data_IF_286380853178
#
_entry.id   IF_286380853178
#
_cell.length_a   1.000
_cell.length_b   1.000
_cell.length_c   1.000
_cell.angle_alpha   90.00
_cell.angle_beta   90.00
_cell.angle_gamma   90.00
#
_symmetry.space_group_name_H-M   'P 1'
#
loop_
_entity.id
_entity.type
_entity.pdbx_description
1 polymer ?
#
# COMPACT_ATOMS: atom_id res chain seq x y z
N UNK A 1 -16.24 32.62 -35.67
CA UNK A 1 -16.54 31.22 -36.21
C UNK A 1 -15.64 30.26 -35.72
N UNK A 2 -14.65 30.18 -36.46
CA UNK A 2 -13.58 29.31 -35.95
C UNK A 2 -13.12 28.85 -34.40
N UNK A 3 -13.11 29.77 -33.74
CA UNK A 3 -12.54 29.35 -31.87
C UNK A 3 -14.23 29.54 -31.50
N UNK A 4 -15.38 29.23 -31.98
CA UNK A 4 -16.69 28.39 -31.47
C UNK A 4 -16.61 27.13 -31.67
N UNK A 5 -15.92 26.83 -33.36
CA UNK A 5 -16.02 25.66 -34.00
C UNK A 5 -15.03 24.56 -32.90
N UNK A 6 -13.73 25.28 -32.96
CA UNK A 6 -12.26 24.88 -31.89
C UNK A 6 -12.98 24.45 -30.34
N UNK A 7 -13.71 25.45 -29.47
CA UNK A 7 -14.53 25.15 -28.39
C UNK A 7 -15.74 23.94 -28.34
N UNK A 8 -16.60 24.05 -29.36
CA UNK A 8 -17.11 22.65 -29.73
C UNK A 8 -16.82 21.25 -29.80
N UNK A 9 -15.55 21.44 -30.84
CA UNK A 9 -14.79 20.35 -31.04
C UNK A 9 -14.29 19.92 -29.76
N UNK A 10 -13.66 20.99 -28.61
CA UNK A 10 -12.79 20.54 -27.38
C UNK A 10 -14.43 20.22 -26.32
N UNK A 11 -14.86 20.51 -26.20
CA UNK A 11 -16.06 19.98 -25.17
C UNK A 11 -16.54 18.94 -25.71
N UNK A 12 -16.61 18.12 -26.88
CA UNK A 12 -16.89 17.14 -27.51
C UNK A 12 -16.21 16.13 -27.07
N UNK A 13 -15.22 16.15 -27.59
CA UNK A 13 -13.62 15.59 -26.97
C UNK A 13 -13.84 15.19 -25.51
N UNK A 14 -14.09 16.37 -24.71
CA UNK A 14 -13.81 16.18 -23.28
C UNK A 14 -14.91 15.15 -22.62
N UNK A 15 -16.34 15.35 -23.62
CA UNK A 15 -17.43 14.73 -22.87
C UNK A 15 -17.45 13.39 -23.32
N UNK A 16 -16.90 13.40 -24.81
CA UNK A 16 -16.81 12.21 -25.12
C UNK A 16 -15.69 10.93 -24.47
N UNK A 17 -14.35 11.71 -23.83
CA UNK A 17 -13.44 10.86 -22.86
C UNK A 17 -14.15 10.12 -21.66
N UNK A 18 -14.80 11.93 -21.32
CA UNK A 18 -14.94 11.14 -19.77
C UNK A 18 -16.45 10.08 -19.62
N UNK A 19 -17.25 9.94 -20.95
CA UNK A 19 -17.80 9.02 -21.32
C UNK A 19 -17.55 7.61 -21.36
N UNK A 20 -16.23 7.49 -22.18
CA UNK A 20 -15.60 6.69 -22.41
C UNK A 20 -14.96 5.78 -20.86
N UNK A 21 -14.34 6.94 -20.09
CA UNK A 21 -14.08 6.37 -18.75
C UNK A 21 -15.07 6.05 -17.76
N UNK A 22 -16.39 6.45 -17.77
CA UNK A 22 -17.28 6.38 -16.88
C UNK A 22 -17.97 4.75 -17.23
N UNK A 23 -17.94 4.58 -18.58
CA UNK A 23 -18.54 3.36 -18.80
C UNK A 23 -17.32 2.12 -18.59
N UNK A 24 -16.03 2.46 -18.60
CA UNK A 24 -15.01 1.19 -18.39
C UNK A 24 -14.79 1.87 -16.90
N UNK A 25 -15.07 2.24 -16.16
CA UNK A 25 -15.40 1.97 -14.81
C UNK A 25 -15.96 1.45 -13.93
N UNK A 26 -17.47 1.59 -14.77
CA UNK A 26 -18.58 0.88 -14.36
C UNK A 26 -18.28 -0.27 -14.69
N UNK A 27 -17.30 -1.00 -15.82
CA UNK A 27 -17.53 -2.11 -15.98
C UNK A 27 -16.11 -3.13 -15.72
N UNK A 28 -14.95 -2.13 -14.96
CA UNK A 28 -14.27 -3.04 -14.38
C UNK A 28 -14.58 -2.42 -12.81
N UNK A 29 -15.67 -1.69 -11.71
CA UNK A 29 -15.41 -1.53 -10.73
C UNK A 29 -16.43 -2.03 -10.71
N UNK A 30 -17.72 -1.57 -10.95
CA UNK A 30 -18.89 -2.13 -10.43
C UNK A 30 -19.66 -3.48 -11.28
N UNK A 31 -18.46 -4.34 -12.08
CA UNK A 31 -19.07 -5.14 -12.19
C UNK A 31 -20.31 -5.39 -13.51
N UNK A 32 -20.78 -4.61 -13.90
CA UNK A 32 -21.51 -4.49 -15.11
C UNK A 32 -21.26 -5.61 -16.11
N UNK A 33 -22.72 -6.38 -15.79
CA UNK A 33 -22.95 -7.26 -16.34
C UNK A 33 -23.55 -7.39 -17.93
N UNK A 34 -22.78 -7.56 -19.20
CA UNK A 34 -23.14 -7.50 -20.34
C UNK A 34 -22.94 -8.10 -21.42
N UNK A 35 -23.95 -8.60 -22.44
CA UNK A 35 -23.32 -9.86 -23.04
C UNK A 35 -22.35 -9.40 -24.29
N UNK A 36 -22.08 -10.25 -24.66
CA UNK A 36 -20.87 -9.64 -26.03
C UNK A 36 -21.24 -8.83 -26.77
N UNK A 37 -22.02 -9.15 -27.21
CA UNK A 37 -23.39 -8.12 -28.36
C UNK A 37 -23.20 -6.87 -27.69
N UNK A 38 -23.77 -6.52 -26.80
CA UNK A 38 -23.85 -5.41 -25.82
C UNK A 38 -22.48 -4.92 -25.53
N UNK A 39 -21.29 -5.15 -24.97
CA UNK A 39 -20.23 -4.95 -24.69
C UNK A 39 -19.67 -4.26 -25.94
N UNK A 40 -19.93 -5.33 -27.45
CA UNK A 40 -19.08 -4.31 -28.84
C UNK A 40 -19.65 -3.35 -28.96
N UNK A 41 -21.45 -3.18 -29.27
CA UNK A 41 -22.06 -1.87 -29.29
C UNK A 41 -21.55 -1.26 -28.64
N UNK A 42 -21.36 -0.95 -27.18
CA UNK A 42 -20.84 0.10 -26.43
C UNK A 42 -19.35 0.40 -26.76
N UNK A 43 -18.32 -0.52 -27.42
CA UNK A 43 -17.65 -0.04 -27.34
C UNK A 43 -17.14 1.13 -29.03
N UNK A 44 -17.78 0.63 -29.89
CA UNK A 44 -18.32 1.14 -31.01
C UNK A 44 -19.01 2.40 -31.14
N UNK A 45 -20.42 2.61 -29.95
CA UNK A 45 -20.71 3.74 -29.44
C UNK A 45 -20.06 4.86 -29.34
N UNK A 46 -18.71 4.51 -28.06
CA UNK A 46 -17.91 5.11 -27.33
C UNK A 46 -16.70 4.77 -27.95
N UNK A 47 -16.58 4.86 -29.57
CA UNK A 47 -15.10 5.08 -30.43
C UNK A 47 -13.89 4.56 -29.73
N UNK A 48 -14.35 3.27 -28.59
CA UNK A 48 -13.32 2.25 -28.53
C UNK A 48 -12.93 1.43 -29.53
N UNK A 49 -11.46 1.02 -29.79
CA UNK A 49 -11.44 0.04 -30.87
C UNK A 49 -10.51 -1.18 -29.97
N UNK A 50 -11.86 -1.51 -29.48
CA UNK A 50 -11.64 -2.60 -28.71
C UNK A 50 -12.81 -3.90 -28.64
N UNK A 51 -12.17 -5.42 -29.19
CA UNK A 51 -13.59 -6.26 -29.26
C UNK A 51 -13.38 -7.26 -28.10
N UNK A 52 -14.77 -7.20 -27.48
CA UNK A 52 -15.02 -8.08 -26.15
C UNK A 52 -15.14 -9.11 -26.43
N UNK A 53 -14.64 -9.95 -28.03
CA UNK A 53 -14.40 -11.33 -27.73
C UNK A 53 -12.47 -11.46 -27.44
N UNK A 54 -12.46 -10.27 -27.67
CA UNK A 54 -10.40 -10.45 -27.53
C UNK A 54 -10.34 -10.37 -26.16
N UNK A 55 -9.52 -11.22 -25.47
CA UNK A 55 -9.03 -11.13 -23.86
C UNK A 55 -8.01 -9.63 -24.28
N UNK A 56 -8.22 -9.30 -22.79
CA UNK A 56 -6.92 -8.24 -22.21
C UNK A 56 -6.10 -8.73 -21.25
N UNK A 57 -5.12 -7.95 -21.27
CA UNK A 57 -4.00 -7.75 -20.05
C UNK A 57 -4.53 -7.12 -18.79
N UNK A 58 -4.61 -7.26 -17.63
CA UNK A 58 -4.51 -6.54 -16.85
C UNK A 58 -3.68 -6.54 -15.84
N UNK A 59 -3.33 -5.06 -15.64
CA UNK A 59 -2.50 -4.75 -14.70
C UNK A 59 -2.70 -4.03 -13.50
N UNK A 60 -2.52 -4.11 -11.92
CA UNK A 60 -3.09 -3.64 -10.77
C UNK A 60 -1.63 -2.45 -10.28
N UNK A 61 -1.39 -1.88 -10.51
CA UNK A 61 0.29 -0.87 -9.94
C UNK A 61 -0.80 -0.17 -8.29
N UNK A 62 0.14 -0.29 -7.21
CA UNK A 62 -0.12 -0.54 -5.74
C UNK A 62 0.98 0.27 -5.90
N UNK A 63 0.63 1.91 -4.84
CA UNK A 63 1.82 2.38 -4.45
C UNK A 63 1.26 3.17 -2.96
N UNK A 64 2.08 2.98 -1.61
CA UNK A 64 1.67 2.96 -0.91
C UNK A 64 1.44 5.24 -0.75
N UNK A 65 0.90 5.52 0.09
CA UNK A 65 0.44 7.13 0.22
C UNK A 65 2.11 7.28 0.82
N UNK A 66 2.84 8.61 0.22
CA UNK A 66 3.97 8.89 0.38
C UNK A 66 3.33 9.58 2.49
N UNK A 67 4.73 9.62 2.96
CA UNK A 67 4.86 10.16 4.35
C UNK A 67 4.26 11.75 4.13
N UNK A 68 4.27 11.92 5.55
CA UNK A 68 3.82 13.42 5.65
C UNK A 68 5.17 14.59 5.17
N UNK A 69 6.27 13.90 5.50
CA UNK A 69 7.46 14.18 5.29
C UNK A 69 8.31 14.62 3.73
N UNK A 70 7.51 14.25 2.95
CA UNK A 70 7.63 14.45 1.10
C UNK A 70 7.27 15.44 0.77
N UNK A 71 7.54 15.68 0.09
CA UNK A 71 7.07 17.20 -1.41
C UNK A 71 6.01 16.69 -1.81
N UNK A 72 5.42 15.54 -1.68
CA UNK A 72 4.17 15.31 -2.33
C UNK A 72 2.94 15.26 -1.59
N UNK A 73 2.19 16.14 -2.19
CA UNK A 73 0.75 16.18 -1.54
C UNK A 73 -0.41 15.08 -1.85
N UNK A 74 -1.19 14.47 -0.99
CA UNK A 74 -1.81 13.21 -1.34
C UNK A 74 -2.72 13.11 -2.88
N UNK A 75 -3.13 14.36 -3.58
CA UNK A 75 -3.88 14.42 -4.47
C UNK A 75 -3.05 14.29 -5.69
N UNK A 76 -2.02 15.22 -5.39
CA UNK A 76 -0.73 15.02 -6.43
C UNK A 76 0.21 14.33 -6.62
N UNK A 77 0.28 13.28 -5.19
CA UNK A 77 1.21 12.26 -6.00
C UNK A 77 -0.28 11.03 -6.88
N UNK A 78 -1.31 10.89 -6.43
CA UNK A 78 -2.35 10.08 -7.12
C UNK A 78 -2.80 10.41 -8.51
N UNK A 79 -2.04 12.15 -8.83
CA UNK A 79 -2.40 12.37 -10.27
C UNK A 79 -0.57 12.08 -11.43
N UNK A 80 0.27 12.51 -10.32
CA UNK A 80 1.18 12.03 -10.98
C UNK A 80 1.77 10.44 -11.11
N UNK A 81 1.37 9.81 -9.78
CA UNK A 81 1.29 8.26 -10.09
C UNK A 81 0.50 7.95 -11.21
N UNK A 82 -0.77 8.59 -11.23
CA UNK A 82 -1.89 7.92 -12.67
C UNK A 82 -1.19 8.21 -14.00
N UNK A 83 -0.38 9.61 -14.20
CA UNK A 83 0.24 9.64 -15.29
C UNK A 83 1.48 9.03 -15.87
N UNK A 84 2.09 8.70 -14.88
CA UNK A 84 3.36 7.77 -14.83
C UNK A 84 3.20 6.21 -15.42
N UNK A 85 1.92 5.92 -14.85
CA UNK A 85 1.25 4.99 -15.11
C UNK A 85 0.45 4.58 -16.20
N UNK A 86 0.26 5.63 -17.15
CA UNK A 86 -0.49 6.10 -18.26
C UNK A 86 0.27 5.74 -19.39
N UNK A 87 1.83 6.42 -19.36
CA UNK A 87 3.04 6.72 -20.00
C UNK A 87 3.69 5.32 -20.12
N UNK A 88 3.68 5.01 -19.07
CA UNK A 88 4.67 3.18 -19.14
C UNK A 88 3.75 2.18 -19.47
N UNK A 89 2.60 2.12 -19.04
CA UNK A 89 2.04 1.16 -19.23
C UNK A 89 0.47 1.08 -20.71
N UNK A 90 0.30 2.27 -20.70
CA UNK A 90 -0.62 2.64 -22.21
C UNK A 90 -0.19 2.96 -23.16
N UNK A 91 0.83 3.62 -23.18
CA UNK A 91 1.46 4.60 -24.20
C UNK A 91 0.77 5.67 -24.34
N UNK A 92 0.47 6.41 -23.06
CA UNK A 92 -0.49 7.75 -22.91
C UNK A 92 -2.01 7.67 -23.93
N UNK A 93 -2.06 6.27 -23.55
CA UNK A 93 -4.05 5.95 -23.67
C UNK A 93 -3.98 6.37 -22.40
N UNK A 94 -4.90 7.44 -21.94
CA UNK A 94 -5.96 8.30 -20.91
C UNK A 94 -6.81 7.12 -20.22
N UNK A 95 -7.69 6.63 -21.17
CA UNK A 95 -8.62 5.77 -20.65
C UNK A 95 -8.41 4.49 -20.41
N UNK A 96 -7.42 4.13 -20.43
CA UNK A 96 -6.92 2.50 -20.32
C UNK A 96 -6.59 2.66 -18.79
N UNK A 97 -6.05 3.70 -18.30
CA UNK A 97 -5.91 3.90 -16.73
C UNK A 97 -6.45 4.13 -15.55
N UNK A 98 -7.34 3.86 -14.43
CA UNK A 98 -8.44 4.03 -13.92
C UNK A 98 -7.52 4.14 -12.37
N UNK A 99 -7.41 5.29 -11.78
CA UNK A 99 -6.83 5.63 -10.44
C UNK A 99 -7.79 5.62 -9.70
N UNK A 100 -7.44 5.43 -8.02
CA UNK A 100 -8.31 4.94 -7.18
C UNK A 100 -7.21 4.60 -5.54
N UNK A 101 -7.98 5.41 -4.96
CA UNK A 101 -7.59 5.16 -3.58
C UNK A 101 -8.31 4.28 -2.57
N UNK A 102 -7.84 3.63 -1.62
CA UNK A 102 -8.22 2.43 -0.64
C UNK A 102 -7.24 2.53 0.52
N UNK A 103 -7.98 2.90 1.85
CA UNK A 103 -7.13 3.25 2.58
C UNK A 103 -6.01 3.98 2.27
N UNK A 104 -5.02 3.47 2.73
CA UNK A 104 -3.29 4.65 2.93
C UNK A 104 -2.91 4.12 0.89
N UNK A 105 -3.54 3.12 0.04
CA UNK A 105 -2.83 2.77 -1.01
C UNK A 105 -3.46 3.37 -2.16
N UNK A 106 -2.58 3.95 -2.88
CA UNK A 106 -2.90 4.12 -4.26
C UNK A 106 -2.88 3.04 -5.13
N UNK A 107 -3.89 2.72 -5.95
CA UNK A 107 -3.63 2.12 -7.03
C UNK A 107 -4.07 2.27 -8.55
N UNK A 108 -3.34 1.72 -9.46
CA UNK A 108 -3.27 2.47 -10.64
C UNK A 108 -4.03 1.35 -11.70
N UNK A 109 -5.08 0.98 -11.76
CA UNK A 109 -6.02 -0.15 -12.68
C UNK A 109 -5.33 0.23 -14.13
N UNK A 110 -4.45 -0.58 -14.99
CA UNK A 110 -4.56 -0.53 -16.48
C UNK A 110 -5.39 -1.58 -16.79
N UNK A 111 -5.59 -1.59 -18.22
CA UNK A 111 -6.19 -2.65 -19.19
C UNK A 111 -4.89 -2.22 -20.69
N UNK A 112 -4.41 -3.62 -21.37
CA UNK A 112 -3.42 -3.57 -22.44
C UNK A 112 -4.25 -4.74 -23.41
N UNK A 113 -4.05 -4.27 -24.76
CA UNK A 113 -4.33 -5.11 -25.39
C UNK A 113 -3.96 -6.61 -25.21
N UNK A 114 -4.77 -7.67 -25.40
CA UNK A 114 -4.20 -8.75 -25.60
C UNK A 114 -3.65 -9.68 -26.16
N UNK A 115 -2.98 -9.06 -27.42
CA UNK A 115 -2.10 -9.08 -28.62
C UNK A 115 -0.63 -8.83 -28.32
N UNK A 116 -0.28 -8.21 -26.79
CA UNK A 116 0.99 -8.00 -26.03
C UNK A 116 1.84 -9.42 -25.81
N UNK A 117 2.53 -9.53 -25.99
CA UNK A 117 3.13 -10.95 -25.26
C UNK A 117 3.38 -10.29 -23.79
N UNK A 118 3.67 -11.65 -23.18
CA UNK A 118 3.69 -11.35 -21.77
C UNK A 118 4.90 -10.63 -21.24
N UNK A 119 6.03 -11.04 -22.04
CA UNK A 119 7.60 -9.76 -21.96
C UNK A 119 7.36 -8.51 -21.88
N UNK A 120 6.61 -8.15 -23.06
CA UNK A 120 6.62 -6.60 -23.22
C UNK A 120 5.31 -6.43 -22.22
N UNK A 121 4.71 -6.58 -21.89
CA UNK A 121 4.12 -6.43 -20.38
C UNK A 121 4.88 -6.14 -19.01
N UNK A 122 5.29 -7.13 -18.96
CA UNK A 122 6.35 -7.74 -17.64
C UNK A 122 7.41 -6.48 -17.90
N UNK A 123 7.96 -6.02 -19.14
CA UNK A 123 8.75 -4.71 -19.19
C UNK A 123 8.33 -3.50 -18.81
N UNK A 124 7.66 -3.30 -19.27
CA UNK A 124 6.18 -2.18 -19.06
C UNK A 124 5.98 -2.01 -17.51
N UNK A 125 5.74 -3.23 -17.01
CA UNK A 125 5.65 -3.16 -15.36
C UNK A 125 6.61 -2.65 -14.82
N UNK A 126 8.08 -3.38 -14.97
CA UNK A 126 8.82 -3.01 -14.06
C UNK A 126 9.96 -2.02 -14.91
N UNK A 127 9.23 -0.95 -15.92
CA UNK A 127 9.97 0.39 -15.87
C UNK A 127 9.04 1.16 -15.00
N UNK A 128 7.67 1.02 -15.07
CA UNK A 128 6.88 1.58 -13.83
C UNK A 128 7.51 1.53 -12.46
N UNK A 129 8.23 0.36 -11.86
CA UNK A 129 8.28 -0.11 -10.52
C UNK A 129 9.60 0.84 -10.62
N UNK A 130 10.72 0.88 -11.24
CA UNK A 130 12.33 1.71 -11.83
C UNK A 130 11.62 3.44 -11.12
N UNK A 131 10.87 3.76 -12.41
CA UNK A 131 10.42 5.15 -12.03
C UNK A 131 9.39 5.70 -10.89
N UNK A 132 8.83 4.87 -10.82
CA UNK A 132 8.15 5.46 -9.06
C UNK A 132 8.68 5.02 -8.04
N UNK A 133 10.10 4.29 -7.89
CA UNK A 133 10.92 4.32 -7.25
C UNK A 133 11.81 5.68 -7.14
N UNK A 134 12.35 6.18 -8.47
CA UNK A 134 13.28 7.35 -8.58
C UNK A 134 12.54 8.15 -8.70
N UNK A 135 11.54 8.36 -9.33
CA UNK A 135 10.73 9.99 -9.10
C UNK A 135 9.64 10.01 -8.60
N UNK A 136 8.71 9.20 -7.63
CA UNK A 136 8.03 9.30 -7.06
C UNK A 136 8.50 9.21 -5.65
N UNK A 137 9.37 8.36 -5.34
CA UNK A 137 9.96 7.83 -4.51
C UNK A 137 9.12 7.21 -3.43
N UNK A 138 8.63 6.12 -3.91
CA UNK A 138 7.48 5.07 -3.82
C UNK A 138 7.69 3.78 -4.07
N UNK A 139 7.53 2.92 -3.41
CA UNK A 139 7.54 1.84 -3.77
C UNK A 139 6.48 0.89 -4.65
N UNK A 140 6.60 0.94 -5.95
CA UNK A 140 5.29 0.49 -6.59
C UNK A 140 5.48 -1.24 -7.06
N UNK A 141 4.18 -1.86 -6.64
CA UNK A 141 3.98 -3.14 -6.90
C UNK A 141 2.87 -3.31 -7.95
N UNK A 142 3.50 -4.01 -8.99
CA UNK A 142 2.51 -4.52 -10.17
C UNK A 142 2.25 -5.76 -9.96
N UNK A 143 0.85 -6.33 -10.08
CA UNK A 143 0.18 -7.30 -10.32
C UNK A 143 -0.53 -7.57 -11.88
N UNK A 144 -0.12 -8.59 -12.16
CA UNK A 144 -0.28 -8.82 -13.47
C UNK A 144 -1.20 -10.14 -13.31
N UNK A 145 -2.68 -9.82 -14.66
CA UNK A 145 -3.08 -11.09 -14.64
C UNK A 145 -3.21 -11.34 -16.21
N UNK A 146 -3.09 -12.38 -17.56
CA UNK A 146 -2.89 -12.40 -18.61
C UNK A 146 -4.45 -12.75 -19.32
N UNK A 147 -5.06 -12.88 -19.69
CA UNK A 147 -5.83 -13.34 -20.74
C UNK A 147 -7.12 -13.39 -20.49
N UNK A 148 -7.44 -12.22 -19.68
CA UNK A 148 -8.91 -11.68 -18.65
C UNK A 148 -9.62 -11.75 -19.62
N UNK A 149 -11.45 -11.96 -19.33
CA UNK A 149 -12.44 -11.98 -20.57
C UNK A 149 -12.64 -10.02 -19.96
N UNK A 150 -13.46 -9.77 -20.61
CA UNK A 150 -14.20 -8.26 -20.10
C UNK A 150 -15.53 -8.71 -18.93
N UNK A 151 -16.14 -9.84 -19.23
CA UNK A 151 -16.86 -9.96 -18.67
C UNK A 151 -16.20 -9.96 -16.71
N UNK A 152 -14.96 -10.87 -16.97
CA UNK A 152 -14.52 -11.21 -15.32
C UNK A 152 -13.61 -10.25 -15.28
N UNK A 153 -13.81 -9.04 -15.77
CA UNK A 153 -12.58 -7.97 -15.72
C UNK A 153 -12.71 -7.25 -13.44
N UNK A 154 -14.19 -7.11 -13.94
CA UNK A 154 -14.08 -6.85 -12.50
C UNK A 154 -13.68 -7.91 -10.89
N UNK A 155 -13.88 -9.34 -11.56
CA UNK A 155 -13.29 -10.30 -10.45
C UNK A 155 -12.18 -10.45 -10.42
N UNK A 156 -11.68 -9.97 -11.46
CA UNK A 156 -10.15 -10.13 -11.20
C UNK A 156 -9.53 -8.91 -11.13
N UNK A 157 -10.19 -7.57 -11.03
CA UNK A 157 -9.49 -6.90 -10.34
C UNK A 157 -9.07 -7.24 -8.83
N UNK A 158 -10.60 -7.77 -8.27
CA UNK A 158 -10.93 -7.78 -6.99
C UNK A 158 -9.65 -9.19 -6.09
N UNK A 159 -9.62 -9.74 -7.35
CA UNK A 159 -8.51 -10.95 -6.99
C UNK A 159 -7.36 -10.46 -6.42
N UNK A 160 -6.58 -9.54 -7.54
CA UNK A 160 -5.57 -8.45 -7.33
C UNK A 160 -5.40 -7.85 -6.31
N UNK A 161 -6.86 -6.93 -6.12
CA UNK A 161 -6.72 -6.45 -4.58
C UNK A 161 -6.27 -6.76 -3.51
N UNK A 162 -6.95 -8.60 -3.57
CA UNK A 162 -6.54 -9.56 -2.25
C UNK A 162 -5.45 -10.14 -2.56
N UNK A 163 -4.84 -10.12 -3.46
CA UNK A 163 -3.43 -10.27 -3.70
C UNK A 163 -2.12 -9.50 -3.12
N UNK A 164 -2.51 -8.08 -3.26
CA UNK A 164 -2.21 -7.10 -2.45
C UNK A 164 -2.11 -6.75 -1.07
N UNK A 165 -3.35 -6.80 -0.68
CA UNK A 165 -3.29 -7.44 1.24
C UNK A 165 -2.55 -8.30 1.42
N UNK A 166 -2.38 -9.46 0.85
CA UNK A 166 -1.76 -10.41 1.25
C UNK A 166 -0.24 -10.81 0.55
N UNK A 167 0.13 -9.56 0.09
CA UNK A 167 1.39 -9.34 -0.35
C UNK A 167 2.39 -8.13 0.44
N UNK A 168 2.90 -8.85 1.66
CA UNK A 168 3.69 -8.29 3.11
C UNK A 168 5.30 -8.02 2.44
N UNK A 169 5.63 -9.31 1.61
CA UNK A 169 7.28 -9.37 1.83
C UNK A 169 7.33 -9.11 0.20
N UNK A 170 7.27 -9.00 -0.29
CA UNK A 170 7.46 -8.76 -1.90
C UNK A 170 6.69 -7.44 -2.78
N UNK A 171 7.08 -6.26 -1.96
CA UNK A 171 6.90 -4.78 -1.95
C UNK A 171 7.46 -4.21 -3.05
N UNK A 172 7.41 -3.86 -4.19
CA UNK A 172 8.18 -3.13 -5.33
C UNK A 172 8.85 -3.91 -5.96
N UNK A 173 8.13 -5.43 -6.35
CA UNK A 173 8.27 -6.05 -7.13
C UNK A 173 6.94 -6.60 -8.32
N UNK A 174 7.44 -7.06 -9.34
CA UNK A 174 6.40 -7.86 -10.57
C UNK A 174 6.00 -8.81 -9.86
N UNK A 175 4.40 -8.99 -9.34
CA UNK A 175 3.63 -10.28 -9.05
C UNK A 175 3.12 -10.73 -10.22
N UNK A 176 3.14 -11.74 -10.70
CA UNK A 176 2.41 -12.64 -11.79
C UNK A 176 1.22 -13.65 -11.35
N UNK A 177 0.19 -13.85 -11.68
CA UNK A 177 -0.92 -14.43 -11.52
C UNK A 177 -0.68 -15.87 -10.71
N UNK A 178 0.77 -16.70 -11.32
CA UNK A 178 1.02 -17.78 -10.99
C UNK A 178 1.79 -17.89 -9.57
N UNK A 179 2.68 -16.68 -9.10
CA UNK A 179 3.47 -16.56 -7.90
C UNK A 179 2.61 -16.38 -6.78
N UNK A 180 3.15 -17.34 -5.59
CA UNK A 180 2.36 -17.77 -4.90
C UNK A 180 2.42 -16.71 -3.59
N UNK A 181 1.60 -16.09 -2.92
CA UNK A 181 2.31 -14.93 -2.25
C UNK A 181 1.16 -15.73 -0.67
N UNK A 182 2.14 -15.45 0.06
CA UNK A 182 1.76 -15.91 1.54
C UNK A 182 2.48 -17.24 2.19
N UNK A 183 1.76 -17.76 3.50
CA UNK A 183 3.06 -18.81 3.70
C UNK A 183 2.45 -19.95 3.28
N UNK A 184 3.60 -21.07 3.06
CA UNK A 184 3.53 -22.17 3.11
C UNK A 184 2.26 -22.96 3.91
N UNK A 185 2.91 -22.73 5.63
CA UNK A 185 2.84 -23.81 6.37
C UNK A 185 1.31 -22.38 7.45
N UNK A 186 1.13 -22.50 8.32
CA UNK A 186 0.80 -22.16 9.67
C UNK A 186 1.36 -22.16 10.66
N UNK A 187 2.46 -21.03 10.78
CA UNK A 187 3.45 -20.77 11.66
C UNK A 187 3.56 -20.47 13.07
N UNK A 188 3.15 -21.63 13.90
CA UNK A 188 3.23 -20.87 15.42
C UNK A 188 4.51 -19.91 15.57
N UNK A 189 4.23 -18.43 15.81
CA UNK A 189 5.26 -17.82 16.37
C UNK A 189 5.07 -17.14 17.45
N UNK A 190 5.94 -16.92 18.37
CA UNK A 190 5.45 -16.35 19.67
C UNK A 190 6.76 -15.09 19.90
N UNK A 191 6.17 -13.81 20.16
CA UNK A 191 7.36 -13.15 20.60
C UNK A 191 8.35 -13.38 21.99
N UNK A 192 9.32 -13.12 21.92
CA UNK A 192 9.96 -12.94 23.42
C UNK A 192 9.53 -12.02 23.81
N UNK A 193 8.64 -11.98 24.63
CA UNK A 193 7.97 -10.96 25.43
C UNK A 193 9.01 -10.44 26.56
N UNK A 194 9.82 -11.56 27.37
CA UNK A 194 10.67 -11.49 28.09
C UNK A 194 11.80 -10.51 28.02
N UNK A 195 12.56 -11.00 27.22
CA UNK A 195 13.47 -10.30 26.69
C UNK A 195 13.14 -8.65 25.65
N UNK A 196 11.74 -8.71 25.25
CA UNK A 196 11.54 -7.29 24.65
C UNK A 196 11.31 -6.40 26.04
N UNK A 197 10.75 -7.14 27.48
CA UNK A 197 10.23 -6.05 28.22
C UNK A 197 11.87 -5.97 29.00
N UNK A 198 12.92 -6.54 28.53
CA UNK A 198 14.22 -6.63 29.27
C UNK A 198 14.78 -5.66 28.63
N UNK A 199 14.76 -5.39 27.48
CA UNK A 199 15.24 -4.20 26.28
C UNK A 199 14.83 -2.92 26.65
N UNK A 200 13.38 -3.04 26.69
CA UNK A 200 12.94 -1.36 27.23
C UNK A 200 13.50 -1.06 28.52
N UNK A 201 13.60 -2.12 29.60
CA UNK A 201 14.17 -1.54 30.98
C UNK A 201 15.99 -0.81 30.88
N UNK A 202 16.32 -1.83 29.82
CA UNK A 202 17.71 -1.27 29.62
C UNK A 202 17.75 -0.03 28.79
N UNK A 203 16.59 0.30 28.57
CA UNK A 203 16.44 1.54 27.56
C UNK A 203 16.74 1.42 26.18
N UNK A 204 16.85 0.42 25.21
CA UNK A 204 17.94 0.44 24.26
C UNK A 204 16.97 -0.35 22.91
N UNK A 205 16.73 1.24 22.40
CA UNK A 205 15.46 1.48 21.45
C UNK A 205 16.24 0.25 19.91
N UNK A 206 17.43 0.62 19.45
CA UNK A 206 18.10 -0.42 19.02
C UNK A 206 17.95 -1.37 18.89
N UNK A 207 18.34 -1.80 19.95
CA UNK A 207 18.05 -3.31 20.17
C UNK A 207 16.57 -4.07 20.31
N UNK A 208 15.47 -3.31 20.31
CA UNK A 208 14.41 -3.37 19.88
C UNK A 208 13.87 -3.42 19.05
N UNK A 209 14.53 -2.77 18.31
CA UNK A 209 14.30 -2.48 17.04
C UNK A 209 15.12 -3.92 15.89
N UNK A 210 16.12 -4.06 16.37
CA UNK A 210 16.94 -4.95 15.34
C UNK A 210 16.48 -6.76 16.35
N UNK A 211 15.81 -6.77 17.69
CA UNK A 211 14.94 -7.62 17.57
C UNK A 211 13.85 -8.07 17.08
N UNK A 212 13.02 -7.16 16.89
CA UNK A 212 11.75 -7.43 15.41
C UNK A 212 11.95 -6.86 14.23
N UNK A 213 13.02 -6.69 13.90
CA UNK A 213 13.48 -6.78 12.53
C UNK A 213 14.02 -7.96 12.14
N UNK A 214 14.55 -8.65 12.98
CA UNK A 214 15.55 -10.32 13.02
C UNK A 214 14.32 -11.33 13.13
N UNK A 215 13.23 -11.24 13.39
CA UNK A 215 12.40 -12.51 13.81
C UNK A 215 11.49 -12.00 12.21
N UNK A 216 11.19 -10.93 11.97
CA UNK A 216 10.14 -10.48 10.37
C UNK A 216 11.47 -10.81 9.46
N UNK A 217 12.63 -10.88 9.51
CA UNK A 217 13.46 -11.14 8.27
C UNK A 217 13.39 -12.75 8.00
N UNK A 218 13.47 -13.40 9.29
CA UNK A 218 13.85 -14.51 9.48
C UNK A 218 12.04 -15.37 9.05
N UNK A 219 11.03 -14.94 9.54
CA UNK A 219 9.40 -15.45 9.07
C UNK A 219 9.42 -14.80 7.64
N UNK A 220 9.94 -13.98 7.05
CA UNK A 220 10.19 -13.97 5.76
C UNK A 220 10.68 -14.76 4.79
N UNK A 221 12.15 -14.87 5.16
CA UNK A 221 13.24 -15.88 4.24
C UNK A 221 12.58 -17.53 4.85
N UNK A 222 11.87 -17.75 5.76
CA UNK A 222 11.52 -18.81 5.91
C UNK A 222 9.58 -19.13 4.97
N UNK A 223 9.52 -17.85 4.25
CA UNK A 223 8.26 -17.88 3.66
C UNK A 223 6.86 -18.13 4.72
N UNK A 224 6.87 -17.94 6.16
CA UNK A 224 6.07 -18.12 7.23
C UNK A 224 5.15 -16.65 7.34
N UNK A 225 5.69 -15.86 6.63
CA UNK A 225 5.00 -14.32 7.41
C UNK A 225 3.43 -14.28 6.35
N UNK A 226 2.39 -13.94 7.15
CA UNK A 226 1.13 -13.53 6.77
C UNK A 226 0.66 -12.92 7.37
N UNK A 227 -0.52 -12.00 6.73
CA UNK A 227 -0.90 -10.88 6.98
C UNK A 227 -1.01 -10.94 8.81
N UNK A 228 -2.52 -12.42 8.64
CA UNK A 228 -2.78 -12.66 10.28
C UNK A 228 -1.43 -12.66 11.18
N UNK A 229 -0.02 -13.23 11.00
CA UNK A 229 1.03 -13.31 12.15
C UNK A 229 1.77 -12.11 12.18
N UNK A 230 1.62 -10.79 11.12
CA UNK A 230 2.09 -9.56 10.85
C UNK A 230 0.82 -8.80 12.36
N UNK A 231 -0.29 -9.15 11.91
CA UNK A 231 -1.16 -8.55 12.99
C UNK A 231 -1.10 -9.34 14.57
N UNK A 232 -1.04 -10.51 14.86
CA UNK A 232 -0.54 -11.03 15.88
C UNK A 232 0.82 -10.35 16.55
N UNK A 233 2.07 -10.26 15.66
CA UNK A 233 3.13 -9.53 16.22
C UNK A 233 2.96 -8.26 16.70
N UNK A 234 1.97 -7.17 15.71
CA UNK A 234 2.03 -6.17 16.21
C UNK A 234 1.42 -5.81 17.34
N UNK A 235 0.11 -6.98 17.55
CA UNK A 235 -0.88 -6.79 18.98
C UNK A 235 0.00 -6.98 19.94
N UNK A 236 0.85 -8.57 20.44
CA UNK A 236 2.34 -8.76 20.77
C UNK A 236 2.89 -7.62 21.33
N UNK A 237 3.43 -6.67 20.28
CA UNK A 237 4.34 -5.94 20.55
C UNK A 237 3.88 -4.48 21.21
N UNK A 238 2.55 -4.14 21.04
CA UNK A 238 1.52 -3.45 21.47
C UNK A 238 1.43 -3.82 23.37
N UNK A 239 1.22 -4.70 23.43
CA UNK A 239 0.72 -5.58 24.67
C UNK A 239 1.89 -5.45 25.33
N UNK A 240 3.21 -5.67 25.35
CA UNK A 240 4.14 -5.48 25.61
C UNK A 240 4.48 -3.86 25.74
N UNK A 241 4.41 -2.87 24.95
CA UNK A 241 4.71 -1.84 25.10
C UNK A 241 3.52 -0.63 26.54
N UNK A 242 2.72 -1.37 26.04
CA UNK A 242 1.56 -0.97 27.17
C UNK A 242 1.95 -1.60 28.91
N UNK A 243 2.23 -2.67 28.54
CA UNK A 243 2.13 -3.16 29.69
C UNK A 243 3.74 -2.53 30.71
N UNK A 244 4.50 -2.03 29.75
CA UNK A 244 6.14 -1.43 29.98
C UNK A 244 5.61 -0.20 30.77
N UNK A 245 4.46 0.93 29.77
CA UNK A 245 4.09 2.29 30.06
C UNK A 245 3.39 1.90 31.32
N UNK A 246 2.71 1.29 31.41
CA UNK A 246 1.83 1.31 32.49
C UNK A 246 2.93 1.00 33.81
N UNK A 247 3.73 0.07 33.87
CA UNK A 247 4.22 -0.63 35.03
C UNK A 247 5.49 0.70 35.65
N UNK A 248 5.20 1.79 34.50
CA UNK A 248 6.15 3.37 35.03
C UNK A 248 5.23 4.06 34.88
N UNK A 249 3.85 4.22 35.37
CA UNK A 249 2.59 5.17 35.54
C UNK A 249 2.57 6.06 34.22
N UNK A 250 2.86 5.56 33.32
CA UNK A 250 2.87 6.28 31.82
C UNK A 250 1.52 6.12 31.02
N UNK A 251 0.59 7.09 30.75
CA UNK A 251 -0.84 6.47 29.87
C UNK A 251 -0.36 6.75 28.42
N UNK A 252 -0.46 5.25 27.50
CA UNK A 252 0.39 5.01 26.52
C UNK A 252 -1.15 6.22 25.47
N UNK A 253 -2.14 6.04 25.80
CA UNK A 253 -2.66 6.82 24.85
C UNK A 253 -2.61 8.42 25.03
N UNK A 254 -1.44 9.21 25.69
CA UNK A 254 -1.09 10.52 26.01
C UNK A 254 0.04 10.54 24.58
N UNK A 255 0.72 8.93 24.96
CA UNK A 255 1.87 9.45 24.16
C UNK A 255 1.80 9.16 22.72
N UNK A 256 0.68 8.53 22.44
CA UNK A 256 0.40 7.78 20.92
C UNK A 256 -0.61 8.67 19.87
N UNK A 257 -1.20 9.66 20.97
CA UNK A 257 -2.68 10.95 20.09
C UNK A 257 -2.24 11.17 18.90
N UNK A 258 -0.77 11.79 18.25
CA UNK A 258 -0.96 12.64 17.29
C UNK A 258 -0.92 11.95 16.16
N UNK A 259 -1.24 12.66 15.26
CA UNK A 259 -1.92 11.85 13.80
C UNK A 259 -0.57 10.92 13.07
N UNK A 260 0.61 11.15 13.03
CA UNK A 260 1.49 10.83 12.87
C UNK A 260 1.79 9.38 13.27
N UNK A 261 1.49 9.51 14.60
CA UNK A 261 1.75 7.71 15.44
C UNK A 261 0.67 7.28 15.03
N UNK A 262 0.01 7.90 15.23
CA UNK A 262 -1.31 7.03 14.74
C UNK A 262 -1.83 6.72 13.26
N UNK A 263 -1.26 7.39 12.16
CA UNK A 263 -0.90 6.66 10.47
C UNK A 263 0.26 5.58 10.66
N UNK A 264 0.83 5.46 11.68
CA UNK A 264 2.42 4.85 11.66
C UNK A 264 1.77 2.91 12.22
N UNK A 265 1.07 3.35 13.67
CA UNK A 265 -0.16 2.01 14.02
C UNK A 265 -0.56 1.44 13.27
N UNK A 266 -1.56 2.43 12.13
CA UNK A 266 -2.56 1.88 11.52
C UNK A 266 -1.86 1.09 10.38
N UNK A 267 -0.91 1.55 9.85
CA UNK A 267 0.01 0.82 8.59
C UNK A 267 0.88 0.33 8.81
N UNK A 268 1.34 -0.08 10.60
CA UNK A 268 2.37 -0.94 10.59
C UNK A 268 2.21 -2.38 9.94
N UNK A 269 0.88 -2.67 9.90
CA UNK A 269 1.08 -4.18 9.34
C UNK A 269 1.02 -4.73 8.08
N UNK A 270 0.97 -3.43 7.30
CA UNK A 270 1.05 -3.84 5.66
C UNK A 270 1.92 -4.06 5.04
N UNK A 271 3.06 -4.10 5.79
CA UNK A 271 4.61 -4.48 5.31
C UNK A 271 5.85 -4.29 6.74
N UNK A 272 7.03 -5.29 6.29
CA UNK A 272 7.57 -5.74 7.36
C UNK A 272 8.64 -4.06 7.64
N UNK A 273 8.83 -3.18 6.54
CA UNK A 273 9.27 -1.95 6.95
C UNK A 273 8.16 -0.97 7.26
N UNK A 274 7.19 -1.07 7.72
CA UNK A 274 5.99 -0.57 8.53
C UNK A 274 6.18 -0.61 9.26
N UNK A 275 6.38 -2.09 10.03
CA UNK A 275 6.06 -2.67 11.26
C UNK A 275 7.73 -2.09 12.09
N UNK A 276 8.66 -2.20 11.19
CA UNK A 276 9.94 -1.34 11.90
C UNK A 276 10.18 -0.05 12.03
N UNK A 277 9.17 0.59 11.38
CA UNK A 277 9.36 1.98 11.66
C UNK A 277 7.95 2.41 12.78
N UNK A 278 6.72 1.80 12.73
CA UNK A 278 6.40 1.72 13.92
C UNK A 278 6.74 1.08 15.20
N UNK A 279 7.55 0.32 14.78
CA UNK A 279 8.52 -0.40 16.45
C UNK A 279 9.59 0.67 16.95
N UNK A 280 10.35 1.42 15.92
CA UNK A 280 11.32 2.15 16.37
C UNK A 280 10.76 3.25 17.11
N UNK A 281 9.62 4.40 16.33
CA UNK A 281 8.92 5.18 16.54
C UNK A 281 8.56 4.70 18.07
N UNK A 282 7.75 4.33 18.43
CA UNK A 282 7.14 3.41 19.28
C UNK A 282 8.05 3.24 20.90
N UNK A 283 9.03 2.62 20.50
CA UNK A 283 10.30 2.21 21.35
C UNK A 283 11.02 3.32 21.40
N UNK A 284 11.30 4.57 20.84
CA UNK A 284 11.96 5.20 21.39
C UNK A 284 11.10 6.73 22.28
N UNK A 285 9.86 6.92 21.60
CA UNK A 285 9.22 7.60 22.53
C UNK A 285 8.99 7.14 23.99
N UNK A 286 8.43 5.77 24.06
CA UNK A 286 8.37 4.78 25.59
C UNK A 286 9.49 5.06 26.42
N UNK A 287 10.70 4.53 25.78
CA UNK A 287 12.09 4.84 26.59
C UNK A 287 12.44 6.69 26.49
N UNK A 288 12.24 7.22 26.44
CA UNK A 288 12.65 8.93 26.27
C UNK A 288 11.21 9.27 27.02
N UNK A 289 10.17 9.41 27.41
CA UNK A 289 8.93 9.20 28.14
C UNK A 289 9.31 8.75 29.81
N UNK A 290 10.27 7.60 29.98
CA UNK A 290 10.65 6.93 30.90
C UNK A 290 11.54 7.13 31.87
N UNK A 291 12.60 7.72 31.34
CA UNK A 291 13.73 8.21 31.35
C UNK A 291 13.08 9.83 31.91
N UNK A 292 12.50 10.50 31.70
CA UNK A 292 12.13 11.71 31.51
C UNK A 292 11.60 11.64 33.08
N UNK A 293 10.25 10.42 33.48
CA UNK A 293 9.44 10.43 34.25
C UNK A 293 10.30 9.96 35.69
N UNK A 294 11.51 9.00 35.49
CA UNK A 294 12.25 8.54 36.43
C UNK A 294 13.48 9.69 36.92
N UNK A 295 13.75 10.58 35.88
CA UNK A 295 14.17 12.13 36.60
C UNK A 295 14.14 13.01 37.42
N UNK A 296 12.50 13.08 37.03
CA UNK A 296 11.81 13.70 37.60
C UNK A 296 11.63 13.27 39.06
N UNK A 297 11.11 12.53 39.03
CA UNK A 297 10.79 11.35 40.70
C UNK A 297 11.73 11.29 41.04
N UNK A 298 13.37 11.89 40.93
CA UNK A 298 14.24 11.68 41.79
C UNK A 298 15.04 12.56 41.85
N UNK A 299 14.75 14.04 41.02
CA UNK A 299 14.72 15.15 41.91
C UNK A 299 13.79 15.72 42.92
N UNK A 300 12.39 14.96 42.21
CA UNK A 300 11.51 15.41 43.50
C UNK A 300 11.71 14.83 45.06
N UNK A 301 12.28 13.42 44.88
CA UNK A 301 12.96 12.51 45.97
C UNK A 301 13.78 13.30 47.04
N UNK A 302 15.16 14.20 46.28
CA UNK A 302 16.11 14.67 46.54
C UNK A 302 15.72 16.11 47.43
N UNK A 303 14.51 17.05 46.54
CA UNK A 303 13.99 18.00 47.70
C UNK A 303 13.39 17.80 48.57
N UNK A 304 12.14 16.61 48.60
CA UNK A 304 11.54 15.91 50.17
C UNK A 304 12.90 15.86 50.78
N UNK A 305 14.14 15.26 50.65
CA UNK A 305 15.12 14.86 51.20
C UNK A 305 15.65 16.27 52.04
N UNK A 306 16.06 17.03 51.59
CA UNK A 306 16.65 18.08 51.93
C UNK A 306 15.65 19.30 52.70
N UNK A 307 14.64 19.17 52.61
CA UNK A 307 13.34 19.81 53.52
C UNK A 307 13.18 19.38 54.74
N UNK A 308 13.34 18.32 55.25
CA UNK A 308 13.94 17.59 56.53
C UNK A 308 14.91 17.64 57.68
#
# INVERSE_FOLDING_TARGET
ELLQKSRAVQQWEEAHSLAQASFLRGLFMDGTLMTEIELNKRFQDLGLAVNALQPIHMVLAAAPQPADDTSWKPELFGYAFRNLATELLCENAPAHVFHFLRQDMHFCLAWLDGSLTPDIVAQRCRSLIELGGSCLRCEVTCYVTHSVSWHTAAAQREAMEQRDRQNITRRGELILETDQLGPHNAAQYSLDVAKLEQLFAQGSVPAITNLIRKDLSTLAEEKMLSPALMQQIHQDFQQVLYSVLSANEIQAHELFRDDACVRLNQTAESSIMNMIKWVSVAADRAVRTIRETHQVNSIAGKIRHDTQ
#
